data_IF_861877708007
#
_entry.id   IF_861877708007
#
_cell.length_a   1.000
_cell.length_b   1.000
_cell.length_c   1.000
_cell.angle_alpha   90.00
_cell.angle_beta   90.00
_cell.angle_gamma   90.00
#
_symmetry.space_group_name_H-M   'P 1'
#
loop_
_entity.id
_entity.type
_entity.pdbx_description
1 polymer ?
#
# COMPACT_ATOMS: atom_id res chain seq x y z
N UNK A 1 17.65 24.84 -7.06
CA UNK A 1 18.70 25.26 -5.99
C UNK A 1 17.85 24.63 -4.39
N UNK A 2 16.55 24.91 -4.35
CA UNK A 2 15.54 24.55 -3.38
C UNK A 2 15.92 23.36 -3.06
N UNK A 3 15.31 22.56 -4.08
CA UNK A 3 15.47 21.13 -3.50
C UNK A 3 16.52 20.47 -3.45
N UNK A 4 17.93 20.71 -2.89
CA UNK A 4 18.76 20.36 -2.86
C UNK A 4 18.95 20.48 -0.79
N UNK A 5 18.59 21.54 -0.79
CA UNK A 5 18.64 22.01 0.80
C UNK A 5 17.29 20.55 1.43
N UNK A 6 16.54 20.80 0.71
CA UNK A 6 15.29 19.69 1.35
C UNK A 6 15.35 18.60 1.23
N UNK A 7 16.27 17.85 0.04
CA UNK A 7 17.19 16.32 -0.02
C UNK A 7 18.06 16.56 1.02
N UNK A 8 18.89 17.37 1.38
CA UNK A 8 19.85 17.40 2.94
C UNK A 8 19.27 17.33 3.74
N UNK A 9 18.28 17.72 4.04
CA UNK A 9 17.53 18.15 5.22
C UNK A 9 17.22 16.58 6.12
N UNK A 10 16.72 15.48 5.04
CA UNK A 10 16.64 13.89 5.21
C UNK A 10 17.70 13.60 6.28
N UNK A 11 19.17 13.84 5.75
CA UNK A 11 20.02 13.20 6.57
C UNK A 11 20.52 14.29 7.42
N UNK A 12 19.48 15.17 8.05
CA UNK A 12 20.08 15.48 9.23
C UNK A 12 20.42 14.75 10.60
N UNK A 13 21.61 14.28 11.19
CA UNK A 13 21.92 13.51 12.11
C UNK A 13 22.71 12.77 11.45
N UNK A 14 22.73 12.67 10.46
CA UNK A 14 24.46 11.55 9.24
C UNK A 14 25.67 11.74 9.33
N UNK A 15 26.06 10.75 9.06
CA UNK A 15 27.61 11.49 8.42
C UNK A 15 27.90 11.75 6.41
N UNK A 16 27.78 12.66 6.17
CA UNK A 16 27.50 12.79 4.76
C UNK A 16 28.77 12.88 4.44
N UNK A 17 29.94 13.57 5.04
CA UNK A 17 30.88 13.45 4.49
C UNK A 17 31.96 12.38 4.82
N UNK A 18 31.49 11.34 5.15
CA UNK A 18 31.93 9.89 4.94
C UNK A 18 32.40 9.72 3.46
N UNK A 19 33.11 8.57 3.02
CA UNK A 19 33.58 8.13 1.97
C UNK A 19 32.75 7.66 1.14
N UNK A 20 31.91 6.73 1.79
CA UNK A 20 30.56 6.14 1.68
C UNK A 20 29.38 7.08 2.01
N UNK A 21 29.13 7.97 2.17
CA UNK A 21 28.10 8.31 2.38
C UNK A 21 27.27 8.46 3.22
N UNK A 22 26.40 8.26 3.21
CA UNK A 22 25.07 8.08 4.03
C UNK A 22 23.50 7.30 3.50
N UNK A 23 22.92 6.27 3.84
CA UNK A 23 22.16 5.91 3.32
C UNK A 23 21.27 5.25 4.85
N UNK A 24 19.88 5.24 4.75
CA UNK A 24 18.72 4.85 4.96
C UNK A 24 17.22 3.99 3.84
N UNK A 25 16.78 3.21 4.46
CA UNK A 25 15.55 2.74 4.09
C UNK A 25 14.45 3.61 4.59
N UNK A 26 13.39 3.99 3.74
CA UNK A 26 12.04 4.66 4.13
C UNK A 26 10.97 4.12 3.11
N UNK A 27 9.87 4.95 3.71
CA UNK A 27 8.86 5.24 2.36
C UNK A 27 8.40 6.50 1.83
N UNK A 28 8.61 5.93 0.59
CA UNK A 28 8.09 6.94 -0.46
C UNK A 28 7.02 7.07 -0.90
N UNK A 29 6.29 8.05 -0.57
CA UNK A 29 4.50 8.40 -1.06
C UNK A 29 4.86 9.25 -2.14
N UNK A 30 4.42 8.31 -3.44
CA UNK A 30 4.27 8.49 -4.56
C UNK A 30 2.40 10.12 -4.93
N UNK A 31 2.58 10.92 -5.54
CA UNK A 31 1.35 11.52 -5.57
C UNK A 31 1.39 12.87 -6.98
N UNK A 32 0.01 12.26 -7.20
CA UNK A 32 -0.17 12.76 -8.36
C UNK A 32 -0.16 14.03 -8.64
N UNK A 33 0.53 14.98 -9.63
CA UNK A 33 0.87 16.38 -9.88
C UNK A 33 -0.14 16.44 -11.05
N UNK A 34 -1.35 16.72 -10.83
CA UNK A 34 -2.53 16.38 -11.78
C UNK A 34 -2.47 17.91 -12.85
N UNK A 35 -1.89 19.55 -12.46
CA UNK A 35 -2.09 20.36 -12.62
C UNK A 35 -0.48 20.62 -13.47
N UNK A 36 0.18 20.05 -13.49
CA UNK A 36 1.66 20.24 -14.21
C UNK A 36 1.40 20.60 -15.65
N UNK A 37 1.69 21.77 -16.20
CA UNK A 37 1.24 22.57 -17.58
C UNK A 37 2.27 21.78 -19.16
N UNK A 38 3.49 20.87 -18.82
CA UNK A 38 4.57 19.92 -19.04
C UNK A 38 3.86 18.43 -19.36
N UNK A 39 3.40 17.87 -18.25
CA UNK A 39 3.48 16.56 -18.13
C UNK A 39 2.00 16.18 -17.60
N UNK A 40 1.22 15.78 -17.89
CA UNK A 40 -0.18 15.29 -17.61
C UNK A 40 0.14 14.13 -16.68
N UNK A 41 1.10 13.28 -16.87
CA UNK A 41 1.25 11.83 -15.78
C UNK A 41 2.48 12.13 -15.11
N UNK A 42 3.02 13.48 -14.61
CA UNK A 42 3.91 13.42 -13.85
C UNK A 42 3.25 13.36 -12.10
N UNK A 43 4.46 12.42 -11.61
CA UNK A 43 4.09 11.49 -10.24
C UNK A 43 5.43 12.68 -9.13
N UNK A 44 5.35 13.28 -8.50
CA UNK A 44 6.18 13.67 -7.25
C UNK A 44 6.39 12.74 -6.08
N UNK A 45 7.69 12.68 -6.05
CA UNK A 45 7.60 11.67 -4.82
C UNK A 45 8.68 12.33 -3.39
N UNK A 46 7.52 11.93 -2.24
CA UNK A 46 7.76 12.45 -1.19
C UNK A 46 8.55 11.50 -0.06
N UNK A 47 9.10 12.08 0.66
CA UNK A 47 9.88 11.18 2.14
C UNK A 47 10.10 11.88 2.74
N UNK A 48 9.18 11.34 4.54
CA UNK A 48 9.19 12.41 5.44
C UNK A 48 8.66 13.30 5.14
N UNK A 49 7.87 14.25 4.29
CA UNK A 49 7.18 15.10 4.44
C UNK A 49 8.10 15.97 3.12
N UNK A 50 9.09 15.92 2.83
CA UNK A 50 10.17 16.63 1.88
C UNK A 50 9.78 15.99 0.70
N UNK A 51 10.07 17.11 -0.34
CA UNK A 51 9.77 16.44 -2.03
C UNK A 51 11.23 16.02 -2.16
N UNK A 52 11.14 15.04 -2.93
CA UNK A 52 12.27 14.69 -3.53
C UNK A 52 12.85 14.70 -4.81
N UNK A 53 11.53 14.52 -5.45
CA UNK A 53 11.75 14.87 -6.99
C UNK A 53 10.46 14.32 -7.86
N UNK A 54 10.54 13.78 -8.91
CA UNK A 54 9.52 13.42 -9.66
C UNK A 54 10.32 11.99 -10.44
N UNK A 55 9.29 10.83 -10.70
CA UNK A 55 9.31 10.04 -12.05
C UNK A 55 9.79 10.39 -12.82
N UNK A 56 11.04 9.65 -13.93
CA UNK A 56 10.44 9.78 -15.33
C UNK A 56 9.44 9.73 -15.96
N UNK A 57 9.30 10.55 -16.84
CA UNK A 57 7.90 10.80 -17.59
C UNK A 57 7.97 9.06 -18.47
N UNK A 58 8.58 8.43 -18.68
CA UNK A 58 8.43 7.28 -19.01
C UNK A 58 8.12 6.02 -18.68
N UNK A 59 8.62 6.27 -16.98
CA UNK A 59 7.73 5.52 -15.85
C UNK A 59 6.24 6.56 -15.50
N UNK A 60 6.54 7.21 -14.92
CA UNK A 60 5.30 8.52 -14.62
C UNK A 60 4.08 7.84 -15.36
N UNK A 61 4.22 7.58 -16.67
CA UNK A 61 2.96 7.16 -17.86
C UNK A 61 3.06 5.76 -17.76
N UNK A 62 3.44 4.64 -17.12
CA UNK A 62 3.32 3.42 -17.06
C UNK A 62 1.98 2.98 -16.13
N UNK A 63 2.72 4.10 -15.29
CA UNK A 63 1.34 4.12 -13.97
C UNK A 63 0.20 4.94 -13.54
N UNK A 64 0.43 5.55 -14.62
CA UNK A 64 -0.73 6.60 -15.06
C UNK A 64 -2.17 6.35 -14.82
N UNK A 65 -2.73 5.19 -15.16
CA UNK A 65 -4.15 4.07 -14.80
C UNK A 65 -4.17 4.56 -13.42
N UNK A 66 -3.04 3.92 -12.82
CA UNK A 66 -3.28 2.91 -11.50
C UNK A 66 -3.20 4.57 -10.95
N UNK A 67 -2.35 5.61 -10.27
CA UNK A 67 -1.85 6.54 -9.69
C UNK A 67 -3.54 7.40 -10.02
N UNK A 68 -4.05 7.36 -11.04
CA UNK A 68 -5.49 8.19 -11.32
C UNK A 68 -6.76 7.61 -10.76
N UNK A 69 -6.50 6.16 -10.68
CA UNK A 69 -7.50 4.92 -9.87
C UNK A 69 -7.14 5.23 -8.47
N UNK A 70 -6.33 5.35 -7.67
CA UNK A 70 -5.60 5.69 -6.52
C UNK A 70 -6.37 7.22 -5.81
N UNK A 71 -6.30 8.27 -6.89
CA UNK A 71 -5.85 9.49 -6.40
C UNK A 71 -7.23 10.00 -6.69
N UNK A 72 -8.17 9.29 -7.21
CA UNK A 72 -9.77 9.62 -7.28
C UNK A 72 -10.45 9.04 -6.10
N UNK A 73 -9.72 8.46 -5.43
CA UNK A 73 -10.31 7.95 -3.96
C UNK A 73 -9.18 8.30 -2.70
N UNK A 74 -8.96 9.47 -3.39
CA UNK A 74 -7.70 10.21 -1.93
C UNK A 74 -6.42 9.45 -1.80
N UNK A 75 -6.26 8.23 -2.54
CA UNK A 75 -4.98 7.40 -1.82
C UNK A 75 -3.53 8.11 -2.83
N UNK A 76 -2.39 8.33 -2.60
CA UNK A 76 -1.24 7.77 -2.74
C UNK A 76 -0.62 6.57 -2.44
N UNK A 77 0.12 6.36 -3.73
CA UNK A 77 1.35 5.04 -3.70
C UNK A 77 2.21 5.33 -2.66
N UNK A 78 2.05 4.08 -1.98
CA UNK A 78 3.48 4.06 -0.63
C UNK A 78 4.09 3.18 -1.11
N UNK A 79 5.37 3.29 -1.02
CA UNK A 79 6.40 1.64 -1.70
C UNK A 79 8.13 2.37 -1.10
N UNK A 80 8.64 1.20 -0.75
CA UNK A 80 9.82 0.89 0.24
C UNK A 80 10.63 1.83 -0.86
N UNK A 81 11.59 3.23 -0.59
CA UNK A 81 12.65 3.82 -0.71
C UNK A 81 13.68 3.49 -0.21
N UNK A 82 15.08 3.41 -0.53
CA UNK A 82 16.40 3.18 -0.60
C UNK A 82 16.78 4.46 -1.01
N UNK A 83 17.53 5.61 0.25
CA UNK A 83 18.15 6.67 -0.19
C UNK A 83 19.58 6.53 0.10
N UNK A 84 20.31 7.14 -0.59
CA UNK A 84 22.14 7.38 -0.26
C UNK A 84 22.50 8.91 -0.61
N UNK A 85 23.02 9.71 -0.03
CA UNK A 85 23.42 10.59 -0.30
C UNK A 85 24.92 10.91 0.38
N UNK A 86 25.69 11.68 -0.42
CA UNK A 86 27.34 11.84 -0.34
C UNK A 86 27.94 13.49 -0.45
N UNK A 87 27.82 13.78 0.73
CA UNK A 87 29.05 15.74 0.27
C UNK A 87 30.60 15.11 -0.30
N UNK A 88 29.96 16.02 -1.63
CA UNK A 88 31.92 16.17 -1.85
C UNK A 88 31.81 17.10 -2.13
N UNK A 89 33.31 17.70 -2.70
CA UNK A 89 33.67 18.93 -2.36
C UNK A 89 32.90 20.20 -3.19
N UNK A 90 32.13 19.56 -4.24
CA UNK A 90 31.81 20.90 -4.85
C UNK A 90 29.94 20.76 -5.21
N UNK A 91 29.68 19.48 -4.52
CA UNK A 91 27.98 19.32 -4.61
C UNK A 91 27.68 18.07 -3.71
N UNK A 92 26.48 18.00 -3.45
CA UNK A 92 25.55 16.56 -2.58
C UNK A 92 25.60 15.88 -4.15
N UNK A 93 26.13 14.38 -3.48
CA UNK A 93 25.74 13.23 -4.75
C UNK A 93 24.92 13.07 -4.25
N UNK A 94 23.91 12.49 -5.10
CA UNK A 94 22.40 11.97 -4.12
C UNK A 94 22.27 10.81 -5.20
N UNK A 95 21.21 9.56 -4.63
CA UNK A 95 20.62 8.89 -5.55
C UNK A 95 19.38 8.31 -4.74
N UNK A 96 18.10 7.73 -4.92
CA UNK A 96 17.21 7.30 -4.72
C UNK A 96 16.55 6.45 -5.66
N UNK A 97 16.49 5.31 -4.58
CA UNK A 97 15.76 3.83 -5.36
C UNK A 97 14.67 3.57 -4.96
N UNK A 98 13.25 3.61 -5.48
CA UNK A 98 12.51 2.57 -5.45
C UNK A 98 11.81 1.40 -5.56
N UNK A 99 11.56 0.98 -5.02
CA UNK A 99 10.65 -0.45 -5.32
C UNK A 99 9.11 -0.67 -5.53
N UNK A 100 9.15 0.12 -6.70
CA UNK A 100 7.81 0.33 -7.50
C UNK A 100 7.09 -1.30 -7.90
N UNK A 101 6.07 -1.25 -7.08
CA UNK A 101 5.11 -2.57 -7.60
C UNK A 101 4.76 -3.16 -9.15
N UNK A 102 5.05 -3.89 -9.70
CA UNK A 102 4.42 -4.09 -11.39
C UNK A 102 3.55 -3.53 -11.78
N UNK A 103 3.44 -2.56 -12.82
CA UNK A 103 2.43 -2.29 -13.34
C UNK A 103 0.95 -3.07 -13.54
N UNK A 104 -0.44 -2.44 -12.61
CA UNK A 104 -1.32 -3.43 -12.68
C UNK A 104 -1.29 -4.02 -11.54
N UNK A 105 -0.41 -3.83 -10.64
CA UNK A 105 -0.82 -4.51 -8.96
C UNK A 105 -0.06 -3.05 -8.07
N UNK A 106 -0.63 -2.36 -8.32
CA UNK A 106 -0.47 -0.79 -7.52
C UNK A 106 -1.48 -0.86 -6.69
N UNK A 107 -2.60 -0.36 -7.10
CA UNK A 107 -4.25 -0.28 -6.06
C UNK A 107 -4.76 -1.60 -6.46
N UNK A 108 -5.94 -2.10 -5.53
CA UNK A 108 -6.78 -2.79 -5.69
C UNK A 108 -7.78 -2.84 -7.10
N UNK A 109 -8.18 -3.69 -7.15
CA UNK A 109 -8.88 -4.02 -8.61
C UNK A 109 -10.45 -3.21 -8.10
N UNK A 110 -10.63 -3.21 -7.13
CA UNK A 110 -12.22 -2.48 -6.59
C UNK A 110 -11.90 -1.31 -5.59
N UNK A 111 -12.68 -0.71 -5.54
CA UNK A 111 -13.12 0.24 -4.87
C UNK A 111 -12.39 0.31 -2.79
N UNK A 112 -11.56 1.08 -2.08
CA UNK A 112 -11.72 1.04 -1.19
C UNK A 112 -13.11 1.60 -0.17
N UNK A 113 -13.52 1.43 0.69
CA UNK A 113 -14.32 1.84 1.41
C UNK A 113 -15.07 3.35 1.24
N UNK A 114 -15.80 4.13 1.32
CA UNK A 114 -15.89 5.85 1.39
C UNK A 114 -15.76 6.25 2.76
N UNK A 115 -15.94 5.28 3.76
CA UNK A 115 -15.65 6.06 5.19
C UNK A 115 -14.46 5.64 5.51
N UNK A 116 -13.58 6.73 6.51
CA UNK A 116 -12.55 6.29 7.38
C UNK A 116 -12.26 4.81 7.17
N UNK A 117 -10.78 4.93 6.95
CA UNK A 117 -10.48 3.41 6.94
C UNK A 117 -8.88 3.42 7.19
N UNK A 118 -8.60 2.06 7.83
CA UNK A 118 -7.20 1.77 8.24
C UNK A 118 -6.81 0.19 7.46
N UNK A 119 -5.46 0.40 6.27
CA UNK A 119 -5.43 -0.98 5.88
C UNK A 119 -4.54 -1.62 7.53
N UNK A 120 -4.80 -2.76 6.73
CA UNK A 120 -4.28 -3.85 7.98
C UNK A 120 -2.70 -3.66 8.06
N UNK A 121 -2.09 -3.74 8.34
CA UNK A 121 -0.38 -3.59 8.31
C UNK A 121 0.43 -5.32 7.50
N UNK A 122 1.19 -4.91 6.91
CA UNK A 122 1.33 -6.17 5.95
C UNK A 122 2.05 -7.32 7.28
N UNK A 123 1.65 -8.62 6.53
CA UNK A 123 2.13 -9.53 7.25
C UNK A 123 2.26 -10.80 6.25
N UNK A 124 1.83 -12.19 6.72
CA UNK A 124 1.96 -13.44 5.89
C UNK A 124 0.56 -13.50 5.23
N UNK A 125 0.65 -14.16 4.16
CA UNK A 125 -0.55 -14.34 3.35
C UNK A 125 -1.46 -15.67 3.45
N UNK A 126 -2.46 -15.59 3.94
CA UNK A 126 -3.72 -16.53 4.50
C UNK A 126 -4.92 -16.63 3.32
N UNK A 127 -4.92 -17.78 2.92
CA UNK A 127 -5.95 -18.10 2.11
C UNK A 127 -7.08 -18.26 3.15
N UNK A 128 -8.18 -17.61 2.26
CA UNK A 128 -9.48 -17.69 2.78
C UNK A 128 -10.57 -18.83 2.52
N UNK A 129 -11.41 -19.15 3.83
CA UNK A 129 -11.80 -20.39 3.78
C UNK A 129 -13.40 -19.55 2.96
N UNK A 130 -14.29 -20.94 2.77
CA UNK A 130 -15.42 -20.45 1.86
C UNK A 130 -15.29 -19.53 0.40
N UNK A 131 -14.81 -19.38 -0.35
CA UNK A 131 -14.18 -18.52 -1.43
C UNK A 131 -14.84 -18.73 -2.33
N UNK A 132 -14.29 -20.57 -2.72
CA UNK A 132 -15.27 -21.23 -3.83
C UNK A 132 -17.03 -20.87 -3.41
N UNK A 133 -17.62 -20.84 -2.51
CA UNK A 133 -18.90 -21.24 -2.70
C UNK A 133 -19.57 -19.48 -2.86
N UNK A 134 -18.19 -18.35 -2.86
CA UNK A 134 -18.95 -17.02 -2.97
C UNK A 134 -17.99 -16.02 -3.63
N UNK A 135 -17.16 -16.96 -4.84
CA UNK A 135 -17.05 -16.44 -6.25
C UNK A 135 -17.78 -15.56 -7.07
N UNK A 136 -18.89 -15.34 -7.04
CA UNK A 136 -19.56 -14.99 -7.99
C UNK A 136 -19.42 -13.41 -7.97
N UNK A 137 -19.71 -12.59 -6.91
CA UNK A 137 -19.21 -11.57 -7.19
C UNK A 137 -17.72 -10.69 -7.43
N UNK A 138 -16.73 -11.41 -7.60
CA UNK A 138 -15.30 -11.41 -7.95
C UNK A 138 -15.33 -11.73 -8.85
N UNK A 139 -15.78 -12.83 -10.11
CA UNK A 139 -16.38 -12.84 -11.53
C UNK A 139 -15.65 -11.80 -12.02
N UNK A 140 -16.07 -10.57 -12.56
CA UNK A 140 -15.42 -9.47 -12.73
C UNK A 140 -13.82 -9.32 -12.82
N UNK A 141 -13.05 -9.37 -11.78
CA UNK A 141 -11.95 -9.93 -11.83
C UNK A 141 -10.76 -10.51 -11.47
N UNK A 142 -11.63 -11.54 -11.92
CA UNK A 142 -11.02 -12.87 -12.33
C UNK A 142 -10.16 -12.65 -13.42
N UNK A 143 -8.71 -13.24 -13.64
CA UNK A 143 -8.36 -12.90 -14.63
C UNK A 143 -6.78 -14.27 -14.80
N UNK A 144 -7.53 -14.82 -16.02
CA UNK A 144 -6.63 -16.37 -15.76
C UNK A 144 -5.14 -16.19 -15.67
N UNK A 145 -4.26 -16.42 -15.23
CA UNK A 145 -2.96 -16.33 -15.01
C UNK A 145 -2.48 -14.96 -14.27
N UNK A 146 -3.33 -14.50 -13.50
CA UNK A 146 -3.10 -13.49 -13.12
C UNK A 146 -3.11 -13.45 -11.42
N UNK A 147 -2.45 -12.55 -10.41
CA UNK A 147 -2.87 -12.38 -9.29
C UNK A 147 -3.40 -10.78 -8.95
N UNK A 148 -4.31 -10.59 -9.00
CA UNK A 148 -5.02 -9.26 -8.92
C UNK A 148 -4.86 -8.77 -7.54
N UNK A 149 -4.90 -7.53 -7.14
CA UNK A 149 -4.79 -6.81 -5.85
C UNK A 149 -6.11 -6.34 -5.49
N UNK A 150 -6.82 -6.87 -4.54
CA UNK A 150 -8.16 -6.79 -3.91
C UNK A 150 -8.05 -6.26 -2.71
N UNK A 151 -9.23 -4.67 -2.31
CA UNK A 151 -9.12 -4.27 -1.15
C UNK A 151 -10.38 -4.86 -0.28
N UNK A 152 -10.38 -6.02 0.96
CA UNK A 152 -11.46 -6.36 1.55
C UNK A 152 -11.40 -5.90 3.07
N UNK A 153 -12.83 -5.46 3.02
CA UNK A 153 -13.43 -5.48 4.28
C UNK A 153 -13.14 -6.61 5.29
N UNK A 154 -12.60 -6.04 6.78
CA UNK A 154 -12.52 -7.53 7.27
C UNK A 154 -13.66 -7.02 8.73
N UNK A 155 -14.17 -8.23 9.10
CA UNK A 155 -15.03 -7.86 10.11
C UNK A 155 -15.25 -9.10 10.73
N UNK A 156 -15.04 -8.85 12.19
CA UNK A 156 -15.45 -9.64 13.46
C UNK A 156 -16.84 -9.71 13.58
N UNK A 157 -17.16 -11.18 13.55
CA UNK A 157 -18.45 -11.45 13.72
C UNK A 157 -18.60 -13.39 14.40
N UNK A 158 -19.16 -13.43 15.78
CA UNK A 158 -19.48 -14.31 16.55
C UNK A 158 -17.71 -14.90 16.75
N UNK A 159 -17.26 -14.17 16.63
CA UNK A 159 -15.55 -14.38 16.65
C UNK A 159 -15.02 -15.02 15.26
N UNK A 160 -15.51 -14.79 14.75
CA UNK A 160 -15.06 -15.41 12.93
C UNK A 160 -14.15 -13.90 12.81
N UNK A 161 -13.64 -13.70 11.81
CA UNK A 161 -13.12 -12.98 11.06
C UNK A 161 -13.74 -13.23 9.54
N UNK A 162 -14.33 -12.78 8.98
CA UNK A 162 -15.12 -12.58 7.41
C UNK A 162 -14.28 -11.45 6.65
N UNK A 163 -13.95 -11.63 5.45
CA UNK A 163 -13.82 -10.87 4.59
C UNK A 163 -14.69 -10.46 3.71
N UNK A 164 -15.49 -8.91 3.22
CA UNK A 164 -15.83 -8.45 2.32
C UNK A 164 -15.94 -8.00 1.00
N UNK A 165 -15.97 -7.87 -0.05
CA UNK A 165 -15.88 -6.60 -0.92
C UNK A 165 -16.19 -5.91 -0.86
N UNK A 166 -17.42 -5.41 -0.08
CA UNK A 166 -17.93 -3.71 0.20
C UNK A 166 -18.18 -4.17 1.25
N UNK A 167 -19.90 -3.38 1.71
CA UNK A 167 -20.37 -3.16 3.07
C UNK A 167 -21.27 -4.63 3.34
N UNK A 168 -21.76 -5.67 2.38
CA UNK A 168 -22.52 -6.32 2.43
C UNK A 168 -21.85 -7.72 1.72
N UNK A 169 -20.97 -7.61 0.85
CA UNK A 169 -20.74 -8.78 -0.36
C UNK A 169 -19.78 -9.49 0.35
N UNK A 170 -20.40 -10.65 1.09
CA UNK A 170 -19.51 -11.75 2.04
C UNK A 170 -18.47 -12.42 0.64
N UNK A 171 -16.70 -12.93 0.86
CA UNK A 171 -16.49 -13.39 -0.10
C UNK A 171 -15.46 -14.51 0.78
N UNK A 172 -15.44 -14.10 1.73
CA UNK A 172 -14.68 -15.67 2.49
C UNK A 172 -14.58 -14.97 3.98
N UNK A 173 -13.75 -16.12 4.58
CA UNK A 173 -13.61 -16.18 5.82
C UNK A 173 -11.77 -16.36 6.29
N UNK A 174 -11.75 -15.89 7.22
CA UNK A 174 -9.73 -16.51 7.99
C UNK A 174 -9.74 -17.59 9.06
N UNK A 175 -9.22 -18.37 8.37
CA UNK A 175 -9.26 -19.67 9.34
C UNK A 175 -8.91 -19.29 10.61
N UNK A 176 -9.66 -19.81 11.47
CA UNK A 176 -9.99 -19.36 12.81
C UNK A 176 -8.59 -19.18 14.02
N UNK A 177 -7.46 -20.09 13.33
CA UNK A 177 -6.35 -19.47 14.31
C UNK A 177 -6.02 -19.00 13.71
N UNK A 178 -5.54 -18.64 12.89
CA UNK A 178 -5.34 -16.98 11.99
C UNK A 178 -6.00 -15.60 12.38
N UNK A 179 -7.29 -15.82 12.66
CA UNK A 179 -8.52 -14.91 12.88
C UNK A 179 -7.75 -14.34 13.85
N UNK A 180 -7.90 -15.53 15.56
CA UNK A 180 -7.79 -15.06 16.86
C UNK A 180 -6.93 -13.98 16.79
N UNK A 181 -5.68 -13.96 15.94
CA UNK A 181 -4.17 -13.23 15.82
C UNK A 181 -4.16 -11.83 15.49
N UNK A 182 -5.42 -12.13 14.78
CA UNK A 182 -5.60 -10.53 13.89
C UNK A 182 -6.94 -9.98 14.15
N UNK A 183 -7.99 -10.57 14.95
CA UNK A 183 -9.18 -9.83 15.68
C UNK A 183 -8.58 -8.63 16.68
N UNK A 184 -7.81 -8.40 17.13
CA UNK A 184 -7.36 -7.69 17.95
C UNK A 184 -6.93 -6.71 18.02
N UNK A 185 -6.22 -6.43 16.16
CA UNK A 185 -5.73 -5.50 15.26
C UNK A 185 -7.23 -4.48 14.51
N UNK A 186 -8.36 -5.58 14.38
CA UNK A 186 -9.31 -5.65 13.86
C UNK A 186 -9.84 -4.28 15.27
N UNK A 187 -10.26 -5.02 15.87
CA UNK A 187 -11.02 -4.09 17.31
C UNK A 187 -10.35 -2.61 17.25
N UNK A 188 -8.97 -2.41 17.37
CA UNK A 188 -8.27 -1.42 17.45
C UNK A 188 -8.37 -0.47 16.53
N UNK A 189 -8.82 -1.03 15.54
CA UNK A 189 -9.48 -0.17 13.81
C UNK A 189 -10.56 0.52 14.24
N UNK A 190 -11.44 -0.18 14.81
CA UNK A 190 -13.28 -0.26 14.86
C UNK A 190 -13.31 1.19 16.09
N UNK A 191 -11.95 0.66 17.05
CA UNK A 191 -12.35 1.82 18.66
C UNK A 191 -12.07 2.88 18.07
N UNK A 192 -11.20 3.22 16.89
CA UNK A 192 -10.72 4.31 16.45
C UNK A 192 -11.88 5.14 15.22
N UNK A 193 -12.73 4.42 15.12
CA UNK A 193 -14.33 4.53 13.86
C UNK A 193 -13.49 4.22 12.22
N UNK A 194 -12.52 3.81 12.63
CA UNK A 194 -11.89 3.18 11.07
C UNK A 194 -12.43 1.69 10.43
N UNK A 195 -12.78 1.79 9.63
CA UNK A 195 -13.05 0.69 8.48
C UNK A 195 -11.65 -0.11 8.65
N UNK A 196 -11.34 -1.40 9.15
CA UNK A 196 -9.79 -2.13 8.51
C UNK A 196 -9.79 -2.45 7.38
N UNK A 197 -9.29 -2.66 6.38
CA UNK A 197 -9.09 -3.24 5.43
C UNK A 197 -7.80 -4.40 5.02
N UNK A 198 -7.50 -5.44 4.46
CA UNK A 198 -6.91 -5.91 4.42
C UNK A 198 -6.67 -6.15 2.69
N UNK A 199 -5.37 -6.30 2.53
CA UNK A 199 -4.88 -6.32 0.60
C UNK A 199 -5.07 -8.11 0.46
N UNK A 200 -6.02 -8.23 -0.21
CA UNK A 200 -6.55 -9.53 -0.46
C UNK A 200 -5.76 -9.60 -2.36
N UNK A 201 -5.58 -10.94 -2.78
CA UNK A 201 -4.52 -11.74 -3.94
C UNK A 201 -5.84 -12.25 -4.50
N UNK A 202 -6.51 -11.98 -5.51
CA UNK A 202 -7.04 -13.38 -6.42
C UNK A 202 -6.24 -13.30 -7.18
N UNK A 203 -6.55 -14.89 -7.29
CA UNK A 203 -5.59 -15.55 -8.31
C UNK A 203 -6.55 -16.37 -9.65
N UNK A 204 -6.64 -15.79 -10.61
CA UNK A 204 -7.24 -16.51 -11.07
C UNK A 204 -6.37 -17.73 -12.24
N UNK A 205 -6.91 -19.08 -11.96
CA UNK A 205 -6.35 -20.01 -12.92
C UNK A 205 -7.78 -21.13 -13.67
N UNK A 206 -6.81 -22.29 -14.67
CA UNK A 206 -7.76 -22.83 -15.67
C UNK A 206 -8.38 -23.72 -14.56
N UNK A 207 -8.07 -23.89 -13.25
CA UNK A 207 -7.70 -25.10 -12.49
C UNK A 207 -8.81 -24.53 -11.13
N UNK A 208 -8.32 -23.72 -10.82
CA UNK A 208 -8.60 -23.32 -9.26
C UNK A 208 -8.29 -21.75 -9.19
N UNK A 209 -9.88 -20.89 -8.84
CA UNK A 209 -9.72 -19.44 -8.40
C UNK A 209 -9.19 -19.99 -6.29
N UNK A 210 -8.20 -18.76 -6.29
CA UNK A 210 -8.43 -18.65 -4.98
C UNK A 210 -8.11 -17.13 -4.35
N UNK A 211 -8.44 -16.90 -3.34
CA UNK A 211 -8.63 -15.74 -2.38
C UNK A 211 -8.07 -15.92 -1.27
N UNK A 212 -6.63 -15.03 -0.89
CA UNK A 212 -5.64 -14.86 -0.01
C UNK A 212 -5.79 -13.23 0.63
N UNK A 213 -5.19 -13.08 1.94
CA UNK A 213 -5.08 -12.08 2.25
C UNK A 213 -3.72 -11.84 2.58
N UNK A 214 -3.36 -10.71 2.71
CA UNK A 214 -1.74 -10.33 3.49
C UNK A 214 -1.53 -9.39 4.14
N UNK A 215 -1.94 -10.04 6.00
CA UNK A 215 -1.95 -9.15 6.72
C UNK A 215 -0.82 -9.34 8.49
N UNK A 216 -0.06 -8.61 8.58
CA UNK A 216 -0.05 -8.84 10.12
C UNK A 216 -1.12 -9.07 11.02
N UNK A 217 -0.40 -9.46 12.20
CA UNK A 217 -0.59 -9.87 13.39
C UNK A 217 -0.52 -9.82 14.71
N UNK A 218 -1.28 -9.61 15.57
CA UNK A 218 -0.36 -9.21 17.07
C UNK A 218 1.17 -10.07 16.99
N UNK A 219 1.58 -11.13 16.40
CA UNK A 219 3.07 -11.27 16.60
C UNK A 219 3.93 -10.70 15.57
N UNK A 220 3.88 -10.14 14.52
CA UNK A 220 4.22 -9.35 14.13
C UNK A 220 4.19 -8.02 14.14
N UNK A 221 2.96 -7.83 14.64
CA UNK A 221 3.09 -5.62 14.76
C UNK A 221 2.99 -5.46 16.29
N UNK A 222 3.22 -6.33 17.15
CA UNK A 222 2.79 -6.52 18.52
C UNK A 222 1.44 -6.09 19.03
N UNK A 223 1.12 -5.76 20.30
CA UNK A 223 -0.42 -5.59 20.63
C UNK A 223 -0.87 -4.13 20.53
N UNK A 224 0.26 -3.23 20.41
CA UNK A 224 0.61 -1.66 20.80
C UNK A 224 0.21 -1.14 19.14
N UNK A 225 -0.08 -2.10 17.57
CA UNK A 225 0.01 -1.48 16.78
C UNK A 225 -1.11 -0.38 16.52
N UNK A 226 -0.68 0.50 16.08
CA UNK A 226 -1.83 2.47 16.12
C UNK A 226 -2.15 2.37 14.60
N UNK A 227 -3.68 1.94 14.71
CA UNK A 227 -4.16 2.45 13.36
C UNK A 227 -4.20 3.91 12.81
N UNK A 228 -3.74 3.80 11.82
CA UNK A 228 -3.62 4.94 10.89
C UNK A 228 -5.18 5.60 10.17
N UNK A 229 -4.75 6.24 9.81
CA UNK A 229 -6.01 6.80 8.81
C UNK A 229 -5.67 6.75 7.44
N UNK A 230 -5.72 5.59 6.37
CA UNK A 230 -4.68 5.70 5.12
C UNK A 230 -5.74 6.04 4.30
N UNK A 231 -7.43 6.54 4.14
CA UNK A 231 -8.06 7.42 3.62
C UNK A 231 -9.59 7.45 3.32
N UNK A 232 -9.92 7.47 2.96
CA UNK A 232 -11.77 7.85 3.41
C UNK A 232 -12.29 9.28 3.95
N UNK A 233 -13.18 9.64 3.67
CA UNK A 233 -13.61 11.24 4.67
C UNK A 233 -14.40 11.02 5.99
#
# INVERSE_FOLDING_TARGET
MEFQAEFEALFAGRNLDDINGAEFDDWAYLVRERNNPDDYAAVCIWVQGHFIGRLDQATAGKYVVEMNGLDSQGLNLVVPAHLWAQRTKTRLANRVTLSLPPVGAVGPVNFFPKRAFTILPPGDEIVLEDFENYVEPLRPFISTGKTVPVALVMVEEQSNLHAYLDKKTYVGRVPDMQAELIIPLVRAAVSRKLIPVARGLLTGSNIRNDLSIVTGNTRTVGTSWVPTHDGGR
#
